data_IF_039624836823
#
_entry.id   IF_039624836823
#
_cell.length_a   1.000
_cell.length_b   1.000
_cell.length_c   1.000
_cell.angle_alpha   90.00
_cell.angle_beta   90.00
_cell.angle_gamma   90.00
#
_symmetry.space_group_name_H-M   'P 1'
#
loop_
_entity.id
_entity.type
_entity.pdbx_description
1 polymer ?
#
# COMPACT_ATOMS: atom_id res chain seq x y z
N UNK A 1 -10.16 12.40 18.14
CA UNK A 1 -11.58 12.82 17.11
C UNK A 1 -11.85 11.89 15.91
N UNK A 2 -12.78 11.31 16.01
CA UNK A 2 -13.74 10.14 14.99
C UNK A 2 -13.00 10.38 13.90
N UNK A 3 -13.19 9.69 12.88
CA UNK A 3 -12.59 10.22 11.19
C UNK A 3 -14.08 11.27 10.68
N UNK A 4 -15.28 11.23 11.17
CA UNK A 4 -16.54 11.69 11.02
C UNK A 4 -15.93 13.40 11.22
N UNK A 5 -15.98 13.68 12.60
CA UNK A 5 -15.60 14.64 12.96
C UNK A 5 -14.59 15.83 11.65
N UNK A 6 -13.54 14.93 11.74
CA UNK A 6 -12.85 15.77 10.51
C UNK A 6 -13.12 15.57 9.23
N UNK A 7 -13.98 14.79 8.42
CA UNK A 7 -14.71 14.75 7.75
C UNK A 7 -15.55 15.98 7.66
N UNK A 8 -16.35 16.10 8.47
CA UNK A 8 -17.29 17.05 8.88
C UNK A 8 -16.64 19.11 9.03
N UNK A 9 -15.42 18.87 9.34
CA UNK A 9 -14.21 19.72 9.37
C UNK A 9 -13.84 20.46 8.23
N UNK A 10 -14.08 19.59 7.30
CA UNK A 10 -13.69 19.41 6.12
C UNK A 10 -14.46 20.01 4.90
N UNK A 11 -15.25 19.17 5.41
CA UNK A 11 -16.80 19.95 4.50
C UNK A 11 -17.26 21.21 5.02
N UNK A 12 -17.13 21.57 6.25
CA UNK A 12 -17.62 23.02 7.03
C UNK A 12 -16.51 24.12 6.24
N UNK A 13 -14.76 23.64 5.47
CA UNK A 13 -14.42 24.37 5.15
C UNK A 13 -14.95 25.44 3.93
N UNK A 14 -15.91 24.42 2.97
CA UNK A 14 -15.69 24.63 1.75
C UNK A 14 -17.31 25.61 1.78
N UNK A 15 -17.90 26.62 2.45
CA UNK A 15 -18.61 27.12 2.10
C UNK A 15 -17.62 28.22 2.92
N UNK A 16 -17.12 28.59 3.60
CA UNK A 16 -16.40 29.30 4.43
C UNK A 16 -15.24 29.80 3.19
N UNK A 17 -14.35 29.01 2.43
CA UNK A 17 -13.80 29.45 1.20
C UNK A 17 -14.67 30.35 0.09
N UNK A 18 -15.84 29.71 0.05
CA UNK A 18 -16.36 30.14 -1.09
C UNK A 18 -17.09 31.46 -0.76
N UNK A 19 -17.67 31.42 0.65
CA UNK A 19 -17.95 33.20 1.18
C UNK A 19 -16.82 34.19 0.69
N UNK A 20 -15.65 33.63 1.39
CA UNK A 20 -14.54 34.16 1.30
C UNK A 20 -13.93 35.10 0.00
N UNK A 21 -14.11 33.73 -0.98
CA UNK A 21 -14.17 34.14 -2.44
C UNK A 21 -14.91 34.83 -3.23
N UNK A 22 -16.25 35.08 -2.44
CA UNK A 22 -17.36 36.16 -2.78
C UNK A 22 -17.25 37.31 -2.64
N UNK A 23 -16.94 37.72 -1.21
CA UNK A 23 -16.39 38.70 -0.66
C UNK A 23 -15.47 39.71 -1.38
N UNK A 24 -14.34 38.67 -1.31
CA UNK A 24 -13.12 39.64 -2.27
C UNK A 24 -13.38 39.99 -3.77
N UNK A 25 -13.87 39.20 -4.36
CA UNK A 25 -14.71 39.57 -5.72
C UNK A 25 -15.37 41.07 -5.62
N UNK A 26 -16.12 41.28 -4.91
CA UNK A 26 -16.92 42.11 -3.98
C UNK A 26 -16.54 43.11 -3.96
N UNK A 27 -15.40 43.12 -3.21
CA UNK A 27 -14.16 44.00 -2.88
C UNK A 27 -13.42 44.83 -4.01
N UNK A 28 -13.27 44.05 -4.72
CA UNK A 28 -12.75 44.55 -5.91
C UNK A 28 -13.48 45.32 -6.88
N UNK A 29 -14.86 44.81 -6.87
CA UNK A 29 -15.90 46.23 -7.34
C UNK A 29 -16.35 47.38 -6.95
N UNK A 30 -15.93 47.46 -5.96
CA UNK A 30 -15.22 49.40 -5.21
C UNK A 30 -15.75 49.64 -3.61
N UNK A 31 -16.19 48.58 -3.14
CA UNK A 31 -16.11 48.80 -1.32
C UNK A 31 -15.17 48.07 -0.41
N UNK A 32 -14.18 49.07 -0.10
CA UNK A 32 -12.67 48.50 0.27
C UNK A 32 -13.23 47.95 1.63
N UNK A 33 -13.88 48.70 2.28
CA UNK A 33 -14.35 47.72 3.85
C UNK A 33 -14.53 46.08 3.53
N UNK A 34 -14.74 45.70 2.46
CA UNK A 34 -15.25 43.97 2.37
C UNK A 34 -13.92 44.01 1.99
N UNK A 35 -13.03 44.34 1.71
CA UNK A 35 -11.64 43.56 1.38
C UNK A 35 -10.93 42.56 2.53
N UNK A 36 -10.87 43.05 3.42
CA UNK A 36 -10.22 43.01 5.39
C UNK A 36 -11.42 41.79 5.75
N UNK A 37 -12.69 41.89 5.66
CA UNK A 37 -13.69 40.74 5.90
C UNK A 37 -13.52 39.16 4.63
N UNK A 38 -13.50 39.68 3.43
CA UNK A 38 -12.73 38.51 3.01
C UNK A 38 -11.81 37.80 3.11
N UNK A 39 -10.63 38.62 3.25
CA UNK A 39 -9.37 38.18 3.97
C UNK A 39 -9.45 37.27 4.85
N UNK A 40 -10.08 37.74 6.25
CA UNK A 40 -10.25 36.95 7.27
C UNK A 40 -11.27 35.83 7.35
N UNK A 41 -12.15 36.04 5.91
CA UNK A 41 -12.90 34.54 6.34
C UNK A 41 -11.97 33.61 5.22
N UNK A 42 -11.43 33.93 4.09
CA UNK A 42 -10.41 32.94 3.57
C UNK A 42 -9.36 32.55 4.55
N UNK A 43 -8.88 33.25 5.25
CA UNK A 43 -7.52 33.17 5.69
C UNK A 43 -8.54 31.41 6.87
N UNK A 44 -9.72 32.26 7.45
CA UNK A 44 -10.18 31.03 8.32
C UNK A 44 -10.41 29.98 7.71
N UNK A 45 -11.02 29.65 6.78
CA UNK A 45 -11.14 28.58 5.48
C UNK A 45 -10.02 27.60 5.19
N UNK A 46 -8.75 28.50 5.20
CA UNK A 46 -7.78 28.22 4.51
C UNK A 46 -7.33 27.23 5.66
N UNK A 47 -6.94 27.63 7.07
CA UNK A 47 -7.00 27.01 8.38
C UNK A 47 -7.88 25.83 8.36
N UNK A 48 -8.67 25.99 8.41
CA UNK A 48 -9.61 24.63 9.07
C UNK A 48 -8.88 23.61 7.83
N UNK A 49 -8.90 24.01 6.03
CA UNK A 49 -8.95 23.23 5.04
C UNK A 49 -7.24 22.52 5.48
N UNK A 50 -6.48 23.19 5.74
CA UNK A 50 -4.91 23.04 6.29
C UNK A 50 -5.32 21.89 7.11
N UNK A 51 -5.81 22.25 8.12
CA UNK A 51 -6.03 21.65 9.20
C UNK A 51 -6.89 20.20 9.35
N UNK A 52 -7.42 19.99 8.94
CA UNK A 52 -8.67 19.04 8.44
C UNK A 52 -7.71 18.14 7.15
N UNK A 53 -6.93 18.47 6.12
CA UNK A 53 -6.04 17.58 5.22
C UNK A 53 -5.23 17.35 6.07
N UNK A 54 -4.58 17.61 7.18
CA UNK A 54 -3.32 17.21 8.19
C UNK A 54 -3.76 16.06 9.25
N UNK A 55 -5.03 16.31 9.82
CA UNK A 55 -5.71 15.47 10.45
C UNK A 55 -6.05 14.45 9.63
N UNK A 56 -7.00 14.39 8.17
CA UNK A 56 -6.89 13.39 7.59
C UNK A 56 -5.97 12.26 7.33
N UNK A 57 -4.86 12.95 6.67
CA UNK A 57 -3.35 12.37 6.46
C UNK A 57 -2.72 11.58 7.28
N UNK A 58 -2.91 12.67 8.68
CA UNK A 58 -2.60 11.64 9.94
C UNK A 58 -3.64 10.32 10.32
N UNK A 59 -4.96 10.13 9.60
CA UNK A 59 -5.43 9.03 9.77
C UNK A 59 -5.52 8.30 8.52
N UNK A 60 -5.06 8.93 7.79
CA UNK A 60 -4.86 8.17 6.15
C UNK A 60 -3.38 8.04 5.66
N UNK A 61 -2.09 7.68 6.92
CA UNK A 61 -0.97 7.28 6.64
C UNK A 61 -0.86 6.08 6.50
N UNK A 62 -1.79 5.25 5.54
CA UNK A 62 -1.34 5.21 4.47
C UNK A 62 -2.60 3.99 3.99
N UNK A 63 -3.03 4.43 2.37
CA UNK A 63 -4.74 3.35 2.27
C UNK A 63 -3.83 2.26 2.36
N UNK A 64 -4.75 1.46 3.00
CA UNK A 64 -4.25 -0.40 3.37
C UNK A 64 -3.95 -1.08 2.14
N UNK A 65 -5.34 -0.13 1.68
CA UNK A 65 -5.53 -1.30 0.18
C UNK A 65 -4.19 -1.01 -0.29
N UNK A 66 -3.58 0.37 -0.86
CA UNK A 66 -2.40 0.01 -1.70
C UNK A 66 -1.17 -0.86 -1.07
N UNK A 67 -1.10 -0.31 0.54
CA UNK A 67 -0.02 -1.24 0.71
C UNK A 67 -0.09 -3.16 0.40
N UNK A 68 -1.69 -3.24 0.87
CA UNK A 68 -1.80 -4.51 0.55
C UNK A 68 -1.33 -5.36 -0.51
N UNK A 69 -1.65 -4.12 -2.12
CA UNK A 69 -1.15 -4.33 -3.26
C UNK A 69 0.22 -4.54 -3.62
N UNK A 70 0.32 -3.40 -2.66
CA UNK A 70 2.35 -3.39 -2.92
C UNK A 70 3.41 -4.66 -1.89
N UNK A 71 2.70 -5.25 -0.96
CA UNK A 71 3.16 -6.13 -0.41
C UNK A 71 2.68 -7.44 -1.32
N UNK A 72 1.95 -7.59 -1.56
CA UNK A 72 1.92 -8.90 -2.69
C UNK A 72 2.68 -8.76 -3.68
N UNK A 73 3.07 -7.39 -4.45
CA UNK A 73 3.73 -7.26 -5.52
C UNK A 73 5.62 -7.46 -5.16
N UNK A 74 5.85 -7.13 -3.73
CA UNK A 74 7.16 -7.13 -2.91
C UNK A 74 7.34 -8.54 -3.26
N UNK A 75 6.16 -9.61 -2.50
CA UNK A 75 6.61 -10.86 -2.45
C UNK A 75 6.54 -11.30 -3.77
N UNK A 76 5.85 -11.17 -4.45
CA UNK A 76 6.44 -11.72 -6.00
C UNK A 76 7.78 -11.59 -6.30
N UNK A 77 8.27 -10.85 -5.92
CA UNK A 77 9.73 -10.41 -6.22
C UNK A 77 10.87 -11.05 -5.44
N UNK A 78 10.29 -11.41 -4.27
CA UNK A 78 10.93 -12.21 -2.80
C UNK A 78 10.74 -13.51 -2.88
N UNK A 79 9.99 -14.36 -4.06
CA UNK A 79 9.99 -15.47 -4.06
C UNK A 79 8.40 -15.77 -3.46
N UNK A 80 7.46 -15.47 -2.74
CA UNK A 80 6.29 -15.65 -1.75
C UNK A 80 6.32 -15.91 -0.39
N UNK A 81 7.36 -15.41 -0.35
CA UNK A 81 8.20 -14.75 1.66
C UNK A 81 8.33 -13.25 1.83
N UNK A 82 7.60 -12.82 2.58
CA UNK A 82 8.19 -11.77 3.03
C UNK A 82 7.72 -10.99 4.63
N UNK A 83 8.49 -10.58 5.05
CA UNK A 83 8.59 -10.04 6.42
C UNK A 83 8.27 -8.99 6.93
N UNK A 84 7.49 -8.69 8.39
CA UNK A 84 7.21 -7.10 8.56
C UNK A 84 8.55 -5.61 8.00
N UNK A 85 9.45 -6.64 8.43
CA UNK A 85 11.11 -5.94 8.15
C UNK A 85 11.38 -5.15 6.95
N UNK A 86 10.75 -6.57 6.34
CA UNK A 86 11.20 -5.87 4.36
C UNK A 86 10.21 -5.38 3.86
N UNK A 87 8.80 -5.01 4.30
CA UNK A 87 8.26 -4.12 3.64
C UNK A 87 8.10 -3.07 4.58
N UNK A 88 8.43 -2.85 5.44
CA UNK A 88 8.76 -1.36 6.25
C UNK A 88 9.75 -0.65 5.74
N UNK A 89 11.10 -1.58 4.98
CA UNK A 89 11.84 -0.94 4.66
C UNK A 89 11.53 -0.58 2.87
N UNK A 90 11.21 -1.18 2.61
CA UNK A 90 10.99 -0.66 1.35
C UNK A 90 9.78 -0.05 1.30
N UNK A 91 8.62 0.62 1.99
CA UNK A 91 7.87 1.10 1.89
C UNK A 91 7.81 2.60 3.03
N UNK A 92 8.88 2.55 3.44
CA UNK A 92 9.70 3.70 4.59
C UNK A 92 8.27 4.02 5.62
N UNK A 93 7.61 3.04 6.28
CA UNK A 93 5.84 2.95 7.24
C UNK A 93 6.52 2.80 8.07
N UNK A 94 5.23 2.75 8.95
CA UNK A 94 5.44 2.47 10.48
C UNK A 94 5.48 0.79 10.64
N UNK A 95 5.69 0.21 11.99
CA UNK A 95 6.15 -1.09 12.42
C UNK A 95 4.35 -1.09 12.67
N UNK A 96 3.70 -0.64 13.59
CA UNK A 96 2.37 -0.99 13.80
C UNK A 96 1.35 -0.83 12.72
N UNK A 97 1.51 -0.03 11.29
CA UNK A 97 0.95 -0.35 10.46
C UNK A 97 1.51 -1.53 9.08
N UNK A 98 2.90 -1.64 9.49
CA UNK A 98 3.27 -3.12 8.42
C UNK A 98 2.25 -4.13 9.02
N UNK A 99 2.58 -3.95 10.45
CA UNK A 99 1.70 -5.01 11.29
C UNK A 99 0.59 -5.35 10.97
N UNK A 100 -0.35 -4.49 11.04
CA UNK A 100 -2.00 -4.53 10.43
C UNK A 100 -1.91 -4.65 9.17
N UNK A 101 -1.10 -4.17 8.39
CA UNK A 101 -1.30 -4.80 6.68
C UNK A 101 -1.22 -6.09 6.41
N UNK A 102 -0.23 -6.77 7.06
CA UNK A 102 0.15 -7.76 7.20
C UNK A 102 -0.66 -9.06 7.91
N UNK A 103 -1.74 -8.60 8.94
CA UNK A 103 -2.85 -8.80 9.91
C UNK A 103 -4.23 -8.90 8.78
N UNK A 104 -4.47 -8.02 8.43
CA UNK A 104 -5.28 -7.99 7.15
C UNK A 104 -4.96 -9.25 6.19
N UNK A 105 -3.99 -9.00 5.27
CA UNK A 105 -3.60 -10.03 4.19
C UNK A 105 -3.83 -11.69 4.61
N UNK A 106 -3.28 -11.81 6.11
CA UNK A 106 -4.07 -13.53 6.68
C UNK A 106 -5.27 -13.03 6.74
N UNK A 107 -6.02 -12.20 7.36
CA UNK A 107 -7.45 -12.62 7.72
C UNK A 107 -8.26 -12.56 6.10
N UNK A 108 -7.94 -12.29 5.39
CA UNK A 108 -8.17 -12.33 3.81
C UNK A 108 -7.63 -13.61 2.96
N UNK A 109 -6.87 -14.17 4.05
CA UNK A 109 -6.37 -15.61 3.20
C UNK A 109 -5.57 -15.32 2.29
N UNK A 110 -4.93 -14.14 2.03
CA UNK A 110 -3.79 -13.91 1.02
C UNK A 110 -2.53 -14.28 1.39
N UNK A 111 -2.00 -14.05 2.75
CA UNK A 111 -1.06 -14.44 3.50
C UNK A 111 -1.33 -15.63 4.24
N UNK A 112 -0.42 -16.69 4.76
CA UNK A 112 -0.32 -17.60 6.47
C UNK A 112 0.93 -17.26 6.90
N UNK A 113 0.83 -16.67 7.90
CA UNK A 113 1.75 -16.32 9.52
C UNK A 113 2.64 -17.64 9.50
N UNK A 114 3.87 -18.06 9.02
CA UNK A 114 4.72 -19.03 9.85
C UNK A 114 5.92 -18.26 10.92
N UNK A 115 5.87 -18.93 12.00
CA UNK A 115 6.93 -18.57 12.72
C UNK A 115 8.20 -19.24 12.54
N UNK A 116 8.69 -19.20 11.68
CA UNK A 116 10.38 -19.72 11.60
C UNK A 116 11.57 -19.44 12.45
N UNK A 117 12.53 -20.15 12.95
CA UNK A 117 13.54 -20.31 13.36
C UNK A 117 14.11 -18.46 14.07
N UNK A 118 12.92 -18.06 14.78
CA UNK A 118 13.72 -16.44 15.27
C UNK A 118 12.82 -15.41 14.30
N UNK A 119 12.09 -15.79 13.50
CA UNK A 119 11.14 -14.91 12.79
C UNK A 119 9.70 -15.14 12.20
N UNK A 120 9.15 -14.05 12.36
CA UNK A 120 7.73 -14.07 11.76
C UNK A 120 8.08 -13.88 10.08
N UNK A 121 7.32 -14.66 9.07
CA UNK A 121 7.30 -14.90 8.41
C UNK A 121 5.48 -15.01 7.45
N UNK A 122 6.04 -14.27 6.29
CA UNK A 122 4.31 -14.43 5.53
C UNK A 122 4.56 -15.06 4.48
N UNK A 123 3.48 -16.14 4.39
CA UNK A 123 3.57 -16.38 3.15
C UNK A 123 2.84 -16.39 1.93
N UNK A 124 2.58 -16.04 1.06
CA UNK A 124 1.91 -15.71 0.19
C UNK A 124 1.44 -17.12 -0.57
N UNK A 125 0.19 -17.76 -0.09
CA UNK A 125 -0.14 -18.89 -0.80
C UNK A 125 -0.48 -18.55 -2.63
N UNK A 126 -0.78 -17.72 -2.78
CA UNK A 126 -1.37 -17.41 -4.16
C UNK A 126 0.05 -17.26 -5.55
N UNK A 127 0.89 -16.74 -4.82
CA UNK A 127 2.31 -16.17 -5.15
C UNK A 127 3.26 -17.25 -5.11
N UNK A 128 2.84 -18.43 -4.73
CA UNK A 128 4.02 -19.76 -4.39
C UNK A 128 4.65 -20.02 -5.57
N UNK A 129 5.90 -19.75 -6.64
CA UNK A 129 6.18 -20.19 -8.00
C UNK A 129 5.32 -21.60 -7.32
N UNK A 130 4.27 -22.11 -8.75
CA UNK A 130 4.50 -23.37 -8.89
C UNK A 130 5.97 -23.42 -9.37
N UNK A 131 6.61 -23.88 -8.56
CA UNK A 131 8.00 -24.65 -8.64
C UNK A 131 7.27 -26.18 -9.54
N UNK A 132 7.07 -25.83 -10.71
CA UNK A 132 7.30 -27.18 -11.86
C UNK A 132 8.60 -27.22 -11.34
N UNK A 133 9.15 -28.40 -11.08
CA UNK A 133 10.02 -29.19 -10.85
C UNK A 133 10.16 -29.82 -12.51
N UNK A 134 11.37 -29.64 -13.20
CA UNK A 134 11.75 -30.67 -14.18
C UNK A 134 12.56 -31.58 -12.85
N UNK A 135 11.79 -33.00 -13.32
CA UNK A 135 11.77 -34.50 -13.17
C UNK A 135 12.58 -34.51 -14.08
N UNK A 136 13.76 -35.04 -14.26
CA UNK A 136 14.45 -35.67 -15.07
C UNK A 136 13.93 -37.34 -15.45
N UNK A 137 13.41 -37.83 -15.92
CA UNK A 137 12.17 -39.33 -16.16
C UNK A 137 13.83 -40.56 -16.01
N UNK A 138 14.87 -39.83 -16.48
CA UNK A 138 15.91 -40.91 -16.77
C UNK A 138 17.15 -41.32 -15.44
N UNK A 139 17.09 -39.95 -14.86
CA UNK A 139 17.72 -39.70 -13.90
C UNK A 139 17.19 -39.20 -12.13
N UNK A 140 16.29 -38.72 -12.35
CA UNK A 140 15.42 -38.49 -10.96
C UNK A 140 16.32 -36.79 -10.74
N UNK A 141 16.63 -36.32 -11.60
CA UNK A 141 17.68 -34.99 -11.03
C UNK A 141 16.57 -33.64 -11.25
N UNK A 142 15.90 -32.91 -9.76
CA UNK A 142 14.95 -32.15 -9.67
C UNK A 142 15.84 -31.08 -10.30
N UNK A 143 15.03 -30.30 -11.23
CA UNK A 143 15.92 -29.00 -11.84
C UNK A 143 14.94 -27.87 -11.73
N UNK A 144 15.25 -26.87 -11.27
CA UNK A 144 14.62 -25.46 -11.43
C UNK A 144 14.00 -25.28 -12.68
N UNK A 145 12.99 -24.97 -13.16
CA UNK A 145 12.76 -24.65 -14.23
C UNK A 145 12.91 -23.33 -14.90
N UNK A 146 13.48 -22.11 -13.95
CA UNK A 146 14.56 -21.07 -14.27
C UNK A 146 15.30 -21.77 -14.89
N UNK A 147 16.45 -22.20 -15.23
CA UNK A 147 17.01 -22.79 -16.02
C UNK A 147 16.63 -22.83 -17.10
N UNK A 148 17.02 -22.24 -18.56
CA UNK A 148 16.76 -22.46 -19.87
C UNK A 148 17.29 -23.77 -20.51
N UNK A 149 18.03 -24.74 -19.68
CA UNK A 149 18.40 -26.06 -20.20
C UNK A 149 17.12 -26.66 -20.71
N UNK A 150 17.61 -27.11 -22.41
CA UNK A 150 17.10 -27.93 -22.62
C UNK A 150 16.92 -29.98 -22.52
N UNK A 151 18.57 -29.74 -22.51
CA UNK A 151 18.70 -30.83 -21.87
C UNK A 151 19.08 -30.73 -20.56
N UNK A 152 18.54 -32.19 -20.05
CA UNK A 152 19.36 -32.75 -18.45
C UNK A 152 21.11 -32.49 -18.51
N UNK A 153 22.11 -31.91 -17.59
CA UNK A 153 23.45 -31.75 -17.46
C UNK A 153 24.28 -33.02 -17.03
N UNK A 154 22.95 -33.84 -16.22
CA UNK A 154 23.53 -35.21 -15.64
C UNK A 154 23.08 -36.29 -16.66
N UNK A 155 22.64 -36.04 -17.21
CA UNK A 155 22.26 -37.64 -18.35
C UNK A 155 21.90 -37.27 -19.57
N UNK A 156 21.54 -36.01 -20.09
CA UNK A 156 21.62 -35.87 -21.44
C UNK A 156 19.83 -35.85 -22.00
N UNK A 157 19.47 -36.41 -21.38
CA UNK A 157 18.04 -36.03 -21.51
C UNK A 157 16.92 -35.24 -21.74
N UNK A 158 16.16 -35.39 -22.62
CA UNK A 158 14.92 -34.30 -22.57
C UNK A 158 14.26 -34.28 -21.45
N UNK A 159 14.05 -33.05 -21.10
CA UNK A 159 13.57 -32.76 -19.76
C UNK A 159 11.59 -32.62 -19.94
N UNK A 160 10.98 -33.39 -19.05
CA UNK A 160 9.52 -33.22 -19.82
C UNK A 160 8.99 -32.31 -18.33
N UNK A 161 8.05 -31.63 -18.37
CA UNK A 161 7.39 -30.46 -17.49
C UNK A 161 6.29 -31.03 -16.92
N UNK A 162 6.62 -31.29 -15.42
CA UNK A 162 5.40 -32.07 -15.22
C UNK A 162 4.68 -31.23 -13.86
N UNK A 163 3.66 -30.61 -14.02
CA UNK A 163 2.55 -29.51 -13.70
C UNK A 163 2.33 -30.46 -12.51
N UNK A 164 2.81 -29.96 -11.11
CA UNK A 164 2.11 -30.29 -9.57
C UNK A 164 1.15 -29.11 -9.02
#
# INVERSE_FOLDING_TARGET
MNRIGAILLALLSIPFIVLGLIFLIAAATGVPSRLLVGLVLLAIGVAFLIYGIRRLRRLTDISPDVLKTGAVGLARRLGGELTVAQLRAEYRISEDLAQDVMADLVSEGTAVREDREQRAVYVFSGLMPSLAEKTCPYCGTELPVRSALRKCPNCGGTLEITKT
#
